data_IF_774078300412
#
_entry.id   IF_774078300412
#
_cell.length_a   1.000
_cell.length_b   1.000
_cell.length_c   1.000
_cell.angle_alpha   90.00
_cell.angle_beta   90.00
_cell.angle_gamma   90.00
#
_symmetry.space_group_name_H-M   'P 1'
#
loop_
_entity.id
_entity.type
_entity.pdbx_description
1 polymer ?
#
# COMPACT_ATOMS: atom_id res chain seq x y z
N UNK A 1 -17.82 17.42 3.99
CA UNK A 1 -17.01 17.17 3.03
C UNK A 1 -16.95 16.21 1.85
N UNK A 2 -17.00 16.12 0.73
CA UNK A 2 -16.77 15.57 -0.47
C UNK A 2 -16.31 15.78 -1.95
N UNK A 3 -15.74 14.83 -2.55
CA UNK A 3 -14.86 14.96 -3.68
C UNK A 3 -16.23 14.99 -4.59
N UNK A 4 -16.35 16.01 -5.87
CA UNK A 4 -16.98 16.01 -6.86
C UNK A 4 -16.11 15.87 -7.87
N UNK A 5 -16.54 14.39 -8.89
CA UNK A 5 -15.73 14.75 -10.13
C UNK A 5 -15.74 15.18 -10.83
N UNK A 6 -14.86 15.99 -11.42
CA UNK A 6 -15.17 16.98 -13.24
C UNK A 6 -15.54 15.93 -14.39
N UNK A 7 -16.26 16.67 -14.90
CA UNK A 7 -16.99 16.25 -15.65
C UNK A 7 -15.86 16.08 -17.11
N UNK A 8 -15.66 15.52 -17.69
CA UNK A 8 -14.89 14.80 -18.86
C UNK A 8 -14.74 16.58 -19.84
N UNK A 9 -15.71 16.95 -20.46
CA UNK A 9 -15.12 18.85 -20.93
C UNK A 9 -14.51 19.16 -19.99
N UNK A 10 -13.77 18.93 -18.78
CA UNK A 10 -12.97 20.08 -18.12
C UNK A 10 -11.23 19.90 -18.45
N UNK A 11 -11.47 18.78 -19.41
CA UNK A 11 -10.14 18.29 -19.93
C UNK A 11 -9.39 19.32 -20.81
N UNK A 12 -9.72 20.01 -20.76
CA UNK A 12 -9.30 21.76 -21.77
C UNK A 12 -9.09 22.79 -21.64
N UNK A 13 -7.94 22.70 -20.36
CA UNK A 13 -7.13 24.50 -20.43
C UNK A 13 -7.55 25.11 -19.32
N UNK A 14 -9.21 25.19 -20.02
CA UNK A 14 -9.95 26.71 -19.79
C UNK A 14 -9.94 26.38 -17.95
N UNK A 15 -10.58 25.50 -17.35
CA UNK A 15 -11.06 24.99 -16.19
C UNK A 15 -10.11 25.17 -15.04
N UNK A 16 -8.72 24.28 -15.20
CA UNK A 16 -7.40 24.63 -14.30
C UNK A 16 -7.34 26.34 -14.42
N UNK A 17 -7.41 27.13 -14.54
CA UNK A 17 -7.10 28.63 -14.49
C UNK A 17 -8.64 29.44 -13.38
N UNK A 18 -9.63 28.39 -13.07
CA UNK A 18 -11.02 28.88 -12.51
C UNK A 18 -10.96 28.07 -11.10
N UNK A 19 -9.83 27.30 -10.90
CA UNK A 19 -9.62 26.88 -9.62
C UNK A 19 -8.93 27.46 -8.52
N UNK A 20 -9.61 27.80 -7.47
CA UNK A 20 -8.58 28.74 -6.10
C UNK A 20 -7.22 28.22 -5.85
N UNK A 21 -7.34 26.90 -5.33
CA UNK A 21 -6.21 25.97 -5.47
C UNK A 21 -6.20 24.69 -6.19
N UNK A 22 -4.99 24.09 -6.49
CA UNK A 22 -4.85 23.00 -7.08
C UNK A 22 -3.83 22.19 -6.03
N UNK A 23 -4.42 20.53 -5.83
CA UNK A 23 -3.76 20.00 -4.80
C UNK A 23 -3.05 18.83 -5.96
N UNK A 24 -1.64 18.02 -6.43
CA UNK A 24 -1.64 17.18 -6.96
C UNK A 24 -0.34 16.77 -6.34
N UNK A 25 0.26 15.57 -6.86
CA UNK A 25 1.59 14.79 -6.81
C UNK A 25 2.15 13.87 -7.85
N UNK A 26 3.17 14.32 -7.91
CA UNK A 26 4.13 14.37 -9.21
C UNK A 26 4.26 12.25 -9.17
N UNK A 27 4.62 11.85 -9.75
CA UNK A 27 5.03 10.57 -10.20
C UNK A 27 5.95 10.34 -8.71
N UNK A 28 5.10 9.55 -7.93
CA UNK A 28 5.98 8.71 -6.90
C UNK A 28 7.13 7.47 -7.66
N UNK A 29 8.14 7.80 -7.34
CA UNK A 29 9.10 7.15 -7.36
C UNK A 29 9.49 5.33 -6.87
N UNK A 30 9.86 4.38 -7.22
CA UNK A 30 10.24 3.23 -6.30
C UNK A 30 10.21 3.24 -4.96
N UNK A 31 11.04 4.60 -4.21
CA UNK A 31 11.72 4.49 -3.17
C UNK A 31 10.32 5.00 -2.39
N UNK A 32 9.58 5.69 -2.88
CA UNK A 32 8.78 6.99 -2.14
C UNK A 32 7.30 6.14 -1.93
N UNK A 33 6.63 5.82 -0.83
CA UNK A 33 5.51 4.85 -0.11
C UNK A 33 4.42 6.05 -0.34
N UNK A 34 5.06 7.28 0.44
CA UNK A 34 3.69 8.35 0.57
C UNK A 34 4.62 9.35 0.60
N UNK A 35 4.03 10.29 -0.18
CA UNK A 35 4.04 12.03 0.00
C UNK A 35 2.69 13.07 0.31
N UNK A 36 3.03 14.01 0.92
CA UNK A 36 2.24 14.72 1.00
C UNK A 36 1.95 15.31 -0.08
N UNK A 37 0.51 15.73 -0.22
CA UNK A 37 0.16 16.79 -1.90
C UNK A 37 0.86 18.28 -1.83
N UNK A 38 1.40 18.72 -3.20
CA UNK A 38 1.85 19.77 -3.29
C UNK A 38 0.36 20.53 -3.61
N UNK A 39 0.35 21.93 -2.89
CA UNK A 39 -0.45 22.92 -3.60
C UNK A 39 0.24 23.79 -4.25
N UNK A 40 -0.54 24.08 -5.77
CA UNK A 40 -0.43 25.16 -6.87
C UNK A 40 -1.29 26.49 -6.22
N UNK A 41 -0.67 27.73 -6.24
CA UNK A 41 -1.54 28.67 -6.01
C UNK A 41 -1.18 29.16 -7.28
N UNK A 42 -2.16 29.61 -8.37
CA UNK A 42 -1.87 30.26 -9.46
C UNK A 42 -2.03 31.86 -9.36
N UNK A 43 -1.33 32.61 -10.23
CA UNK A 43 -1.20 34.39 -10.21
C UNK A 43 -2.54 34.75 -9.83
N UNK A 44 -3.75 34.03 -10.61
CA UNK A 44 -5.37 34.64 -10.04
C UNK A 44 -5.99 33.93 -9.02
N UNK A 45 -5.11 32.96 -8.38
CA UNK A 45 -5.96 32.54 -6.95
C UNK A 45 -6.58 33.54 -6.38
N UNK A 46 -7.45 34.15 -5.60
CA UNK A 46 -8.13 35.06 -5.00
C UNK A 46 -7.34 34.86 -3.33
N UNK A 47 -6.43 33.14 -2.73
CA UNK A 47 -6.56 33.15 -1.63
C UNK A 47 -4.86 32.97 -1.70
N UNK A 48 -3.64 33.92 -1.89
CA UNK A 48 -2.43 33.91 -1.87
C UNK A 48 -1.75 34.17 -0.41
N UNK A 49 -2.91 34.52 0.56
CA UNK A 49 -2.03 34.23 2.00
C UNK A 49 -2.87 33.01 2.45
N UNK A 50 -3.22 32.06 2.12
CA UNK A 50 -3.95 31.15 2.84
C UNK A 50 -2.67 29.63 3.53
N UNK A 51 -3.38 29.10 4.72
CA UNK A 51 -2.54 28.55 5.18
C UNK A 51 -2.33 27.28 4.60
N UNK A 52 -1.00 26.84 4.36
CA UNK A 52 -0.52 25.20 3.96
C UNK A 52 -1.83 24.02 3.97
N UNK A 53 -2.05 24.37 5.46
CA UNK A 53 -3.19 23.48 5.88
C UNK A 53 -4.62 23.86 5.87
N UNK A 54 -5.04 24.18 4.91
CA UNK A 54 -6.54 24.01 4.58
C UNK A 54 -6.54 24.05 3.04
N UNK A 55 -7.97 23.23 2.95
CA UNK A 55 -8.34 23.29 1.61
C UNK A 55 -9.80 23.91 0.91
N UNK A 56 -9.60 24.88 0.17
CA UNK A 56 -10.91 25.81 -0.19
C UNK A 56 -11.96 25.33 -0.53
N UNK A 57 -13.17 25.66 -0.37
CA UNK A 57 -14.13 25.23 -0.97
C UNK A 57 -14.10 25.18 -2.75
N UNK A 58 -14.11 24.40 -3.38
CA UNK A 58 -13.64 24.54 -4.86
C UNK A 58 -12.35 24.31 -5.14
N UNK A 59 -11.54 23.82 -4.43
CA UNK A 59 -10.30 23.48 -4.47
C UNK A 59 -10.34 22.25 -5.87
N UNK A 60 -9.30 22.39 -6.61
CA UNK A 60 -9.08 21.38 -7.89
C UNK A 60 -8.13 20.36 -6.86
N UNK A 61 -8.28 18.44 -7.05
CA UNK A 61 -6.98 17.20 -6.86
C UNK A 61 -7.43 16.96 -8.07
N UNK A 62 -6.03 16.50 -7.96
CA UNK A 62 -5.71 15.52 -9.62
C UNK A 62 -5.50 14.32 -8.60
N UNK A 63 -5.10 13.19 -9.01
CA UNK A 63 -5.03 11.99 -8.79
C UNK A 63 -4.64 11.14 -10.05
N UNK A 64 -3.64 10.69 -10.10
CA UNK A 64 -2.92 9.92 -10.74
C UNK A 64 -2.73 8.50 -11.01
N UNK A 65 -2.87 8.07 -12.46
CA UNK A 65 -2.83 6.36 -12.16
C UNK A 65 -1.62 6.42 -11.46
N UNK A 66 -1.41 5.06 -10.53
CA UNK A 66 -0.46 4.67 -9.52
C UNK A 66 -0.57 5.05 -8.11
N UNK A 67 -1.68 6.15 -8.20
CA UNK A 67 -2.11 6.53 -6.43
C UNK A 67 -3.41 6.40 -6.04
N UNK A 68 -3.25 6.33 -5.12
CA UNK A 68 -4.09 6.68 -4.16
C UNK A 68 -3.91 7.99 -2.90
N UNK A 69 -5.23 8.88 -3.04
CA UNK A 69 -5.07 10.01 -2.21
C UNK A 69 -5.76 9.74 -1.20
N UNK A 70 -5.46 10.21 -0.32
CA UNK A 70 -6.70 10.58 1.31
C UNK A 70 -6.78 11.71 1.72
N UNK A 71 -7.73 12.76 2.39
CA UNK A 71 -7.77 14.03 2.38
C UNK A 71 -7.78 13.52 4.32
N UNK A 72 -6.81 14.54 5.45
CA UNK A 72 -6.99 14.28 6.72
C UNK A 72 -7.35 15.86 6.88
N UNK A 73 -8.17 15.51 7.67
CA UNK A 73 -8.79 16.74 8.46
C UNK A 73 -8.75 16.87 10.23
N UNK A 74 -7.89 17.59 10.46
CA UNK A 74 -7.55 17.23 12.48
C UNK A 74 -7.13 15.52 12.76
N UNK A 75 -6.38 15.11 11.59
CA UNK A 75 -6.13 13.57 12.18
C UNK A 75 -6.79 12.64 11.92
N UNK A 76 -8.27 12.82 11.05
CA UNK A 76 -9.60 11.93 10.57
C UNK A 76 -9.36 11.90 8.98
N UNK A 77 -9.21 10.99 8.75
CA UNK A 77 -9.69 10.86 7.33
C UNK A 77 -11.06 10.84 6.82
N UNK A 78 -11.27 11.55 6.08
CA UNK A 78 -12.18 12.73 5.36
C UNK A 78 -12.98 11.45 4.23
N UNK A 79 -11.69 11.88 3.21
CA UNK A 79 -11.71 11.52 2.14
C UNK A 79 -10.68 10.40 1.09
N UNK A 80 -11.14 9.51 0.53
CA UNK A 80 -10.37 8.88 -0.12
C UNK A 80 -10.68 8.32 -1.67
N UNK A 81 -9.62 8.83 -2.12
CA UNK A 81 -9.82 8.54 -4.18
C UNK A 81 -9.03 7.93 -4.55
N UNK A 82 -9.01 6.62 -5.01
CA UNK A 82 -8.12 5.66 -5.69
C UNK A 82 -8.24 5.73 -7.23
N UNK A 83 -9.13 6.35 -7.81
CA UNK A 83 -9.31 6.31 -9.77
C UNK A 83 -8.70 7.38 -9.80
N UNK A 84 -8.21 7.22 -11.11
CA UNK A 84 -7.46 8.39 -11.28
C UNK A 84 -8.61 9.47 -12.03
N UNK A 85 -7.82 10.34 -12.03
CA UNK A 85 -8.96 11.86 -12.43
C UNK A 85 -8.99 13.37 -11.76
N UNK A 86 -9.64 14.10 -11.83
CA UNK A 86 -9.60 15.39 -11.44
C UNK A 86 -11.19 15.59 -10.84
N UNK A 87 -10.92 15.90 -9.55
CA UNK A 87 -12.01 16.17 -8.40
C UNK A 87 -11.88 17.44 -8.01
N UNK A 88 -12.88 18.21 -7.53
CA UNK A 88 -13.46 19.43 -7.13
C UNK A 88 -13.59 19.08 -5.60
N UNK A 89 -13.48 19.68 -4.66
CA UNK A 89 -13.72 19.63 -3.04
C UNK A 89 -14.50 20.39 -2.72
N UNK A 90 -15.89 19.52 -2.30
CA UNK A 90 -17.09 20.56 -1.66
C UNK A 90 -17.27 20.23 -0.06
N UNK A 91 -16.88 21.22 0.24
CA UNK A 91 -17.60 21.10 1.63
C UNK A 91 -18.62 21.04 2.23
N UNK A 92 -19.55 21.23 0.97
CA UNK A 92 -21.06 20.96 1.44
C UNK A 92 -21.46 19.76 1.36
N UNK A 93 -21.16 18.91 0.34
CA UNK A 93 -21.33 17.47 0.58
C UNK A 93 -20.75 16.25 1.18
N UNK A 94 -21.81 15.07 1.36
CA UNK A 94 -20.62 14.11 2.17
C UNK A 94 -19.69 13.88 1.82
N UNK A 95 -18.72 13.01 3.17
CA UNK A 95 -17.56 12.02 2.50
C UNK A 95 -17.69 10.79 1.43
N UNK A 96 -16.48 11.19 0.04
CA UNK A 96 -16.35 10.33 -1.16
C UNK A 96 -15.66 8.96 -0.59
N UNK A 97 -15.95 8.11 -1.32
CA UNK A 97 -15.34 7.08 -1.30
C UNK A 97 -14.77 6.17 -2.85
N UNK A 98 -14.10 7.12 -3.46
CA UNK A 98 -13.80 6.56 -4.74
C UNK A 98 -12.66 5.55 -4.99
N UNK A 99 -12.74 3.97 -4.38
CA UNK A 99 -12.11 3.28 -4.28
C UNK A 99 -11.62 2.34 -5.56
N UNK A 100 -11.73 2.90 -6.70
CA UNK A 100 -11.30 2.28 -7.59
C UNK A 100 -10.77 0.81 -7.75
N UNK A 101 -9.58 0.50 -8.02
CA UNK A 101 -9.21 -0.92 -7.74
C UNK A 101 -9.22 -1.83 -6.73
N UNK A 102 -9.11 -0.92 -5.55
CA UNK A 102 -9.64 -1.82 -4.17
C UNK A 102 -11.10 -2.04 -4.03
N UNK A 103 -11.70 -1.29 -4.46
CA UNK A 103 -12.87 -2.06 -4.32
C UNK A 103 -13.98 -2.02 -3.05
N UNK A 104 -14.73 -2.99 -2.50
CA UNK A 104 -15.09 -3.00 -1.50
C UNK A 104 -14.34 -3.02 -0.25
N UNK A 105 -13.24 -3.56 -0.21
CA UNK A 105 -12.08 -3.39 1.01
C UNK A 105 -11.61 -2.00 1.45
N UNK A 106 -11.59 -1.20 0.63
CA UNK A 106 -11.10 0.23 0.95
C UNK A 106 -12.31 0.55 1.32
N UNK A 107 -13.58 0.68 1.02
CA UNK A 107 -14.93 1.39 1.58
C UNK A 107 -14.60 0.36 3.50
N UNK A 108 -14.59 -0.42 3.06
CA UNK A 108 -15.00 -1.30 4.69
C UNK A 108 -13.70 -0.66 5.77
N UNK A 109 -12.62 -0.62 5.14
CA UNK A 109 -11.49 0.04 5.88
C UNK A 109 -12.03 1.27 6.12
N UNK A 110 -12.32 2.26 5.32
CA UNK A 110 -12.65 3.92 5.34
C UNK A 110 -14.18 3.64 6.85
N UNK A 111 -15.14 3.40 6.30
CA UNK A 111 -16.05 2.86 7.06
C UNK A 111 -16.01 2.42 8.80
N UNK A 112 -14.63 1.44 8.72
CA UNK A 112 -14.20 1.08 10.25
C UNK A 112 -13.37 1.94 10.85
N UNK A 113 -12.75 2.65 9.96
CA UNK A 113 -12.16 3.83 10.50
C UNK A 113 -12.51 5.15 10.93
N UNK A 114 -13.82 5.43 10.17
CA UNK A 114 -14.67 6.55 10.56
C UNK A 114 -15.38 6.72 11.88
N UNK A 115 -15.82 5.23 12.58
CA UNK A 115 -16.52 4.92 13.48
C UNK A 115 -16.00 4.90 14.91
N UNK A 116 -14.84 5.04 14.39
CA UNK A 116 -13.59 5.43 15.17
C UNK A 116 -13.41 6.84 16.41
N UNK A 117 -13.69 7.71 15.51
CA UNK A 117 -14.28 9.10 15.43
C UNK A 117 -15.13 9.72 16.00
N UNK A 118 -15.51 10.10 16.73
CA UNK A 118 -16.89 10.43 17.73
C UNK A 118 -17.11 11.85 16.98
N UNK A 119 -17.97 12.35 16.67
CA UNK A 119 -17.81 13.52 16.23
C UNK A 119 -17.90 14.64 17.26
N UNK A 120 -16.67 15.64 17.63
CA UNK A 120 -16.81 16.77 18.17
C UNK A 120 -15.29 17.53 18.03
N UNK A 121 -15.97 18.91 17.15
CA UNK A 121 -14.53 19.35 16.39
C UNK A 121 -14.60 20.63 15.28
N UNK A 122 -14.46 21.99 15.63
CA UNK A 122 -14.04 23.15 14.35
C UNK A 122 -13.60 22.43 12.92
N UNK A 123 -14.57 22.20 12.17
CA UNK A 123 -13.71 21.94 10.91
C UNK A 123 -12.81 23.35 10.46
N UNK A 124 -11.69 22.43 9.98
CA UNK A 124 -11.32 23.12 9.01
C UNK A 124 -9.50 23.63 9.53
N UNK A 125 -9.13 23.61 10.45
CA UNK A 125 -7.90 24.06 11.17
C UNK A 125 -6.54 23.38 10.35
N UNK A 126 -6.96 22.25 10.09
CA UNK A 126 -4.99 21.07 9.68
C UNK A 126 -5.88 20.29 8.85
N UNK A 127 -6.12 20.57 7.77
CA UNK A 127 -6.20 19.81 5.96
C UNK A 127 -4.80 19.28 5.47
N UNK A 128 -4.52 18.15 5.38
CA UNK A 128 -3.60 17.62 4.74
C UNK A 128 -4.19 16.67 3.28
N UNK A 129 -3.49 17.06 2.69
CA UNK A 129 -3.41 15.70 1.37
C UNK A 129 -2.52 14.45 1.26
N UNK A 130 -2.45 13.77 1.19
CA UNK A 130 -1.85 12.31 1.23
C UNK A 130 -1.75 11.41 -0.11
N UNK A 131 -0.60 11.27 -0.87
CA UNK A 131 -0.67 10.60 -1.86
C UNK A 131 -0.05 8.78 -1.89
N UNK A 132 -0.56 8.07 -1.65
CA UNK A 132 -0.22 6.66 -1.34
C UNK A 132 0.65 6.03 -2.78
N UNK A 133 1.76 5.38 -3.13
CA UNK A 133 2.45 4.86 -4.32
C UNK A 133 1.39 3.47 -4.32
N UNK A 134 0.78 3.11 -5.21
CA UNK A 134 -0.23 2.12 -5.07
C UNK A 134 0.14 0.76 -6.23
N UNK A 135 1.81 0.82 -6.96
CA UNK A 135 2.38 0.87 -7.84
C UNK A 135 3.15 -0.55 -7.33
N UNK A 136 3.87 -1.50 -7.91
CA UNK A 136 4.39 -2.84 -7.00
C UNK A 136 5.08 -2.17 -6.99
N UNK A 137 6.16 -2.45 -5.25
CA UNK A 137 7.51 -2.13 -5.05
C UNK A 137 8.62 -3.13 -5.41
N UNK A 138 9.40 -2.76 -6.32
CA UNK A 138 10.47 -3.77 -7.00
C UNK A 138 11.86 -3.69 -6.29
N UNK A 139 12.49 -4.90 -6.36
CA UNK A 139 13.48 -5.02 -6.13
C UNK A 139 13.67 -5.49 -4.50
N UNK A 140 13.05 -6.05 -3.82
CA UNK A 140 13.40 -6.29 -2.45
C UNK A 140 13.99 -7.95 -2.39
N UNK A 141 15.70 -7.71 -2.01
CA UNK A 141 15.97 -8.96 -2.23
C UNK A 141 16.62 -9.44 -0.84
N UNK A 142 16.11 -10.88 -0.44
CA UNK A 142 15.87 -11.54 0.36
C UNK A 142 16.94 -12.93 0.17
N UNK A 143 17.31 -13.68 1.43
CA UNK A 143 17.89 -14.61 1.32
C UNK A 143 18.02 -15.31 3.23
N UNK A 144 18.28 -16.66 3.04
CA UNK A 144 17.80 -17.20 4.28
C UNK A 144 19.85 -17.22 4.51
N UNK A 145 19.76 -16.43 6.29
CA UNK A 145 21.10 -17.03 6.67
C UNK A 145 21.51 -17.87 7.18
N UNK A 146 20.45 -18.97 7.59
CA UNK A 146 20.18 -20.29 7.86
C UNK A 146 19.41 -20.86 7.60
N UNK A 147 19.53 -22.72 7.09
CA UNK A 147 18.95 -22.97 6.66
C UNK A 147 17.43 -23.40 7.43
N UNK A 148 16.55 -23.40 6.32
CA UNK A 148 15.29 -23.32 6.62
C UNK A 148 14.72 -25.41 6.41
N UNK A 149 14.23 -25.56 7.64
CA UNK A 149 13.45 -27.14 7.87
C UNK A 149 12.81 -27.24 6.65
N UNK A 150 12.66 -28.15 5.68
CA UNK A 150 11.77 -28.68 4.83
C UNK A 150 11.79 -29.94 4.73
N UNK A 151 10.12 -30.52 4.97
CA UNK A 151 9.64 -31.72 5.44
C UNK A 151 9.05 -31.96 3.71
N UNK A 152 9.93 -33.23 3.31
CA UNK A 152 9.53 -34.17 2.18
C UNK A 152 9.13 -35.15 2.09
N UNK A 153 7.83 -35.16 2.18
CA UNK A 153 6.49 -36.35 2.47
C UNK A 153 5.82 -36.75 1.11
N UNK A 154 5.72 -38.16 1.22
CA UNK A 154 5.53 -38.60 -0.14
C UNK A 154 4.57 -39.87 1.10
N UNK A 155 3.14 -39.16 1.07
CA UNK A 155 1.70 -39.98 1.56
C UNK A 155 1.54 -41.28 0.91
N UNK A 156 1.78 -42.04 -0.24
CA UNK A 156 1.41 -42.88 -0.84
C UNK A 156 2.44 -44.12 -0.74
N UNK A 157 3.76 -43.99 0.31
CA UNK A 157 4.54 -44.66 1.11
C UNK A 157 4.61 -44.29 2.51
N UNK A 158 4.00 -43.71 2.94
CA UNK A 158 4.28 -43.32 4.71
C UNK A 158 5.13 -42.94 4.46
N UNK A 159 6.26 -42.12 3.82
CA UNK A 159 7.33 -41.80 3.73
C UNK A 159 7.70 -39.80 4.18
N UNK A 160 8.27 -39.98 5.43
CA UNK A 160 8.37 -38.44 5.50
C UNK A 160 10.30 -38.21 5.69
N UNK A 161 10.89 -37.17 5.65
CA UNK A 161 12.02 -36.73 5.69
C UNK A 161 12.24 -35.59 5.52
N UNK A 162 12.91 -35.19 6.49
CA UNK A 162 13.48 -33.66 7.23
C UNK A 162 14.73 -33.53 5.92
N UNK A 163 14.75 -32.34 5.07
CA UNK A 163 15.84 -31.41 4.34
C UNK A 163 15.98 -30.50 4.95
N UNK A 164 17.52 -29.26 5.03
CA UNK A 164 17.92 -28.68 4.96
C UNK A 164 17.47 -27.69 3.86
N UNK A 165 17.41 -27.07 3.64
CA UNK A 165 17.28 -25.74 2.55
C UNK A 165 17.92 -24.32 2.60
N UNK A 166 18.02 -23.86 1.53
CA UNK A 166 18.72 -22.56 1.84
C UNK A 166 17.61 -22.02 0.76
N UNK A 167 16.97 -20.50 0.53
CA UNK A 167 16.35 -19.94 -0.20
C UNK A 167 17.26 -18.42 -0.09
N UNK A 168 16.96 -17.89 -1.79
CA UNK A 168 17.14 -16.78 -2.10
C UNK A 168 16.54 -16.05 -3.18
N UNK A 169 16.02 -14.43 -3.22
CA UNK A 169 15.20 -14.08 -4.60
C UNK A 169 14.91 -13.11 -4.51
N UNK A 170 13.96 -12.48 -5.06
CA UNK A 170 13.34 -11.32 -5.19
C UNK A 170 12.10 -11.61 -4.61
N UNK A 171 11.33 -10.63 -3.57
CA UNK A 171 9.98 -10.50 -3.87
C UNK A 171 9.58 -8.79 -4.19
N UNK A 172 8.40 -9.05 -4.37
CA UNK A 172 7.77 -7.31 -4.59
C UNK A 172 6.21 -7.22 -3.34
N UNK A 173 6.10 -6.43 -3.41
CA UNK A 173 4.61 -5.82 -2.16
C UNK A 173 4.58 -4.67 -2.82
N UNK A 174 2.92 -4.73 -2.78
CA UNK A 174 2.08 -3.30 -3.00
C UNK A 174 1.22 -3.05 -1.64
N UNK A 175 1.17 -1.20 -1.05
CA UNK A 175 0.03 -1.26 -0.57
C UNK A 175 -1.72 -1.51 -0.65
N UNK A 176 -1.74 -2.80 -0.35
CA UNK A 176 -2.99 -3.35 -0.40
C UNK A 176 -4.17 -2.76 -0.01
N UNK A 177 -3.76 -1.62 1.63
CA UNK A 177 -4.98 -0.60 1.80
C UNK A 177 -3.83 0.34 2.65
N UNK A 178 -4.34 1.49 1.59
CA UNK A 178 -3.67 2.58 2.15
C UNK A 178 -3.89 3.43 3.18
N UNK A 179 -5.41 2.87 3.75
CA UNK A 179 -5.49 3.87 4.75
C UNK A 179 -5.49 3.04 6.55
N UNK A 180 -5.25 1.87 6.41
CA UNK A 180 -4.60 0.81 7.34
C UNK A 180 -2.91 1.04 7.28
N UNK A 181 -2.52 1.60 6.44
CA UNK A 181 -1.17 1.77 5.88
C UNK A 181 -0.72 3.29 6.55
N UNK A 182 -1.83 4.10 6.28
CA UNK A 182 -1.73 5.51 6.86
C UNK A 182 -1.77 5.46 8.37
N UNK A 183 -2.65 4.78 8.62
CA UNK A 183 -3.17 5.30 10.21
C UNK A 183 -2.16 4.16 11.60
N UNK A 184 -1.43 3.49 10.83
CA UNK A 184 -0.18 2.44 11.76
C UNK A 184 1.33 2.64 11.13
N UNK A 185 1.66 3.12 10.21
CA UNK A 185 3.18 3.14 10.07
C UNK A 185 3.07 4.92 9.69
N UNK A 186 2.60 5.95 8.78
CA UNK A 186 3.20 7.13 8.31
C UNK A 186 2.05 8.16 8.91
N UNK A 187 1.12 7.96 9.81
CA UNK A 187 0.22 9.37 10.22
C UNK A 187 1.13 10.02 10.39
N UNK A 188 0.94 11.24 10.09
CA UNK A 188 1.30 12.37 10.47
C UNK A 188 2.70 12.94 9.87
N UNK A 189 3.01 12.27 8.87
CA UNK A 189 4.45 12.73 8.82
C UNK A 189 4.08 14.09 7.32
N UNK A 190 5.76 14.49 7.80
CA UNK A 190 5.50 15.94 7.51
C UNK A 190 5.76 16.19 5.88
N UNK A 191 6.23 14.96 4.80
CA UNK A 191 6.84 15.50 3.79
C UNK A 191 6.59 14.21 3.23
N UNK A 192 7.34 13.49 3.47
CA UNK A 192 7.03 11.77 2.77
C UNK A 192 7.26 10.86 3.69
N UNK A 193 6.85 9.85 3.01
CA UNK A 193 7.39 8.39 3.86
C UNK A 193 7.87 7.57 2.70
N UNK A 194 8.99 7.12 3.10
CA UNK A 194 10.54 6.32 2.39
C UNK A 194 10.31 4.72 2.29
N UNK A 195 10.56 3.87 1.55
CA UNK A 195 10.73 2.62 1.97
C UNK A 195 11.87 2.10 3.03
N UNK A 196 13.14 2.95 2.55
CA UNK A 196 13.94 2.38 3.74
C UNK A 196 13.36 2.85 5.30
N UNK A 197 12.32 2.90 5.60
CA UNK A 197 11.78 3.04 7.27
C UNK A 197 11.34 2.14 7.62
N UNK A 198 10.44 0.98 6.53
CA UNK A 198 10.08 0.02 6.61
C UNK A 198 10.76 -1.38 5.94
N UNK A 199 11.49 -1.16 5.37
CA UNK A 199 12.27 -2.50 4.06
C UNK A 199 13.17 -3.52 5.11
N UNK A 200 13.77 -2.91 6.08
CA UNK A 200 14.59 -3.56 7.06
C UNK A 200 14.00 -4.46 7.62
N UNK A 201 12.52 -4.51 8.48
CA UNK A 201 11.74 -4.94 8.94
C UNK A 201 10.65 -5.42 8.31
N UNK A 202 10.30 -5.24 7.28
CA UNK A 202 9.76 -6.02 5.95
C UNK A 202 10.49 -7.23 5.55
N UNK A 203 12.09 -6.97 5.21
CA UNK A 203 13.00 -8.37 5.04
C UNK A 203 12.97 -9.31 6.08
N UNK A 204 12.76 -8.83 7.45
CA UNK A 204 12.97 -9.82 8.35
C UNK A 204 11.70 -10.61 8.52
N UNK A 205 10.66 -10.49 8.71
CA UNK A 205 9.72 -10.66 8.07
C UNK A 205 9.35 -11.97 7.37
N UNK A 206 9.23 -11.22 6.52
CA UNK A 206 9.60 -12.08 5.52
C UNK A 206 10.19 -13.25 5.26
N UNK A 207 11.98 -13.19 5.89
CA UNK A 207 12.43 -14.06 5.88
C UNK A 207 11.95 -15.53 6.78
N UNK A 208 11.28 -14.90 8.00
CA UNK A 208 10.58 -15.19 9.13
C UNK A 208 9.07 -16.09 8.00
N UNK A 209 8.48 -15.90 7.91
CA UNK A 209 7.41 -16.44 7.42
C UNK A 209 7.72 -17.32 6.33
N UNK A 210 9.10 -17.59 5.42
CA UNK A 210 9.10 -18.62 4.67
C UNK A 210 9.10 -20.00 5.83
N UNK A 211 9.40 -20.08 6.77
CA UNK A 211 9.41 -21.53 7.50
C UNK A 211 7.92 -21.79 7.16
N UNK A 212 6.74 -21.24 7.51
CA UNK A 212 5.64 -21.82 7.91
C UNK A 212 4.58 -21.76 6.27
N UNK A 213 5.03 -20.76 5.27
CA UNK A 213 4.81 -20.57 4.18
C UNK A 213 5.64 -22.27 3.03
N UNK A 214 6.72 -22.61 3.28
CA UNK A 214 7.68 -23.69 2.81
C UNK A 214 7.00 -24.98 3.85
N UNK A 215 6.52 -25.07 4.61
CA UNK A 215 5.58 -25.98 5.87
C UNK A 215 4.36 -26.19 4.98
N UNK A 216 3.44 -25.28 4.66
CA UNK A 216 2.32 -25.19 3.76
C UNK A 216 2.56 -25.93 2.76
N UNK A 217 3.84 -25.85 1.60
CA UNK A 217 3.71 -26.23 0.70
C UNK A 217 4.13 -27.88 0.85
N UNK A 218 4.89 -28.20 1.95
CA UNK A 218 5.60 -29.55 2.08
C UNK A 218 4.42 -30.45 2.27
N UNK A 219 3.13 -30.36 2.73
CA UNK A 219 1.92 -30.80 2.59
C UNK A 219 1.14 -31.03 1.70
N UNK A 220 1.63 -30.37 0.65
CA UNK A 220 0.83 -30.45 -0.50
C UNK A 220 1.83 -31.28 -1.02
N UNK A 221 2.77 -32.59 -0.51
CA UNK A 221 3.77 -33.02 -1.88
C UNK A 221 4.91 -32.66 -2.20
N UNK A 222 4.76 -31.29 -2.46
CA UNK A 222 6.11 -30.85 -3.26
C UNK A 222 7.61 -30.95 -2.73
N UNK A 223 8.13 -31.22 -3.83
CA UNK A 223 9.71 -31.10 -3.75
C UNK A 223 10.14 -29.69 -3.70
N UNK A 224 11.60 -29.55 -2.29
CA UNK A 224 12.08 -28.54 -2.90
C UNK A 224 12.38 -28.02 -4.16
N UNK A 225 12.90 -28.65 -4.91
CA UNK A 225 13.62 -28.18 -6.38
C UNK A 225 12.06 -27.91 -7.24
N UNK A 226 11.15 -28.07 -6.96
CA UNK A 226 9.82 -27.35 -7.72
C UNK A 226 9.25 -26.25 -7.29
N UNK A 227 9.52 -25.98 -6.29
CA UNK A 227 8.84 -24.54 -5.76
C UNK A 227 9.26 -23.62 -6.21
N UNK A 228 10.32 -23.23 -6.42
CA UNK A 228 10.44 -22.18 -7.66
C UNK A 228 9.87 -21.87 -9.55
N UNK A 229 9.33 -23.19 -9.79
CA UNK A 229 8.30 -23.31 -10.60
C UNK A 229 6.71 -23.06 -10.25
N UNK A 230 6.48 -23.12 -8.53
CA UNK A 230 5.20 -23.07 -7.80
C UNK A 230 5.40 -21.49 -7.44
N UNK A 231 5.23 -20.49 -8.10
CA UNK A 231 5.52 -19.41 -7.16
C UNK A 231 3.92 -18.60 -6.56
N UNK A 232 2.91 -18.72 -7.39
CA UNK A 232 1.63 -18.70 -6.84
C UNK A 232 0.96 -19.19 -5.85
N UNK A 233 1.28 -20.38 -5.82
CA UNK A 233 1.34 -21.08 -4.71
C UNK A 233 2.30 -20.54 -3.50
N UNK A 234 3.60 -20.59 -3.56
CA UNK A 234 4.64 -19.98 -2.04
C UNK A 234 3.93 -18.30 -2.13
N UNK A 235 3.18 -17.52 -3.00
CA UNK A 235 2.65 -16.38 -2.59
C UNK A 235 1.71 -16.41 -2.16
N UNK A 236 0.73 -17.10 -2.24
CA UNK A 236 -0.89 -17.27 -1.40
C UNK A 236 -0.60 -17.71 0.12
N UNK A 237 0.57 -19.10 -0.09
CA UNK A 237 1.21 -19.15 1.47
C UNK A 237 1.63 -18.35 2.12
N UNK A 238 2.92 -17.15 1.46
CA UNK A 238 3.82 -16.41 1.92
C UNK A 238 2.20 -15.07 2.54
N UNK A 239 1.10 -14.50 2.30
CA UNK A 239 -0.13 -13.66 2.21
C UNK A 239 -0.38 -14.20 3.66
N UNK A 240 -0.34 -15.60 3.56
CA UNK A 240 -1.57 -16.51 4.47
C UNK A 240 -0.50 -15.96 5.90
N UNK A 241 1.06 -16.23 5.82
CA UNK A 241 1.91 -16.31 6.81
C UNK A 241 1.62 -15.11 7.44
N UNK A 242 1.84 -14.22 6.43
CA UNK A 242 2.00 -12.73 6.94
C UNK A 242 0.60 -11.60 6.79
N UNK A 243 -0.56 -12.35 6.99
CA UNK A 243 -1.87 -12.37 6.88
C UNK A 243 -2.17 -10.84 7.80
N UNK A 244 -1.98 -11.21 9.46
CA UNK A 244 -1.68 -10.63 10.63
C UNK A 244 -1.12 -9.30 10.52
N UNK A 245 0.10 -9.50 10.76
CA UNK A 245 1.24 -8.56 10.36
C UNK A 245 0.91 -7.53 9.49
N UNK A 246 1.09 -8.09 8.27
CA UNK A 246 1.09 -7.12 6.81
C UNK A 246 -0.12 -6.51 6.03
N UNK A 247 -0.89 -7.49 6.33
CA UNK A 247 -2.35 -7.54 5.87
C UNK A 247 -3.06 -6.12 6.48
N UNK A 248 -3.59 -7.22 7.70
CA UNK A 248 -4.73 -6.66 8.62
C UNK A 248 -3.71 -5.50 9.23
N UNK A 249 -2.39 -5.53 9.81
CA UNK A 249 -1.92 -4.42 10.96
C UNK A 249 -1.07 -3.69 9.92
N UNK A 250 -0.64 -3.41 8.65
CA UNK A 250 0.13 -2.78 7.99
C UNK A 250 -0.79 -2.23 6.47
N UNK A 251 -1.59 -3.37 6.05
CA UNK A 251 -2.19 -2.50 4.60
C UNK A 251 -1.14 -3.17 3.57
N UNK A 252 -0.32 -4.02 3.50
CA UNK A 252 0.64 -4.30 2.82
C UNK A 252 0.31 -5.94 2.11
N UNK A 253 0.56 -6.36 1.41
CA UNK A 253 0.73 -7.45 1.19
C UNK A 253 2.04 -8.10 -0.45
N UNK A 254 2.17 -9.19 0.10
CA UNK A 254 3.16 -9.51 -1.29
C UNK A 254 2.57 -9.68 -2.52
N UNK A 255 3.12 -8.89 -3.48
CA UNK A 255 2.74 -9.24 -5.09
C UNK A 255 3.49 -10.28 -5.43
N UNK A 256 4.22 -10.40 -6.00
CA UNK A 256 5.34 -11.16 -6.37
C UNK A 256 6.13 -11.81 -5.77
N UNK A 257 6.73 -13.35 -5.75
CA UNK A 257 8.26 -13.39 -5.28
C UNK A 257 8.80 -14.72 -6.47
N UNK A 258 10.02 -14.08 -6.99
CA UNK A 258 10.94 -14.85 -7.54
C UNK A 258 12.01 -15.41 -6.84
N UNK A 259 11.95 -16.96 -6.67
CA UNK A 259 12.79 -17.83 -6.04
C UNK A 259 13.87 -18.47 -7.04
N UNK A 260 15.39 -17.65 -6.60
CA UNK A 260 16.69 -19.09 -7.11
C UNK A 260 16.49 -20.16 -7.10
N UNK A 261 16.88 -20.90 -7.36
CA UNK A 261 17.05 -22.73 -7.61
C UNK A 261 17.50 -22.84 -5.99
N UNK A 262 16.49 -23.88 -5.33
CA UNK A 262 16.66 -24.08 -4.10
C UNK A 262 17.98 -25.23 -3.92
N UNK A 263 18.78 -24.77 -3.03
CA UNK A 263 20.12 -25.44 -2.76
C UNK A 263 19.84 -26.38 -1.56
N UNK A 264 20.31 -27.55 -1.34
CA UNK A 264 20.27 -28.69 -0.46
C UNK A 264 21.75 -28.59 -0.11
N UNK A 265 22.10 -28.70 1.55
CA UNK A 265 23.01 -28.56 1.88
C UNK A 265 23.54 -30.17 1.93
N UNK A 266 24.18 -30.94 1.12
CA UNK A 266 24.54 -31.85 1.38
C UNK A 266 25.14 -32.18 2.48
N UNK A 267 24.27 -32.65 3.65
CA UNK A 267 25.48 -33.43 4.89
C UNK A 267 26.70 -33.79 4.38
N UNK A 268 27.86 -33.61 4.61
CA UNK A 268 29.43 -33.99 4.18
C UNK A 268 29.16 -35.15 5.11
N UNK A 269 28.88 -36.02 5.18
CA UNK A 269 29.26 -37.43 5.70
C UNK A 269 30.59 -37.66 5.46
#
# INVERSE_FOLDING_TARGET
MGLIKAGIGALGGTLADQWKEFFYCDALPNDVLMRRGQKQITGRSSNTKGNDNIISNGSGIAVADGQCMIIVDQGKIVEVCAEPGEYTFDTSSEPSIFSGKFGESLKESFRTLWKRFTYGGDTGKDQRVYYFNTKEILNNKFGTANPIMFEVVNKRIGMSRTVQVRCNGVYTYVISDPLVFYSRLCGNVATEFTRDEIDAQLKVEFVDALQPALGALAEQELRPAQIPAKANELKAAMNDALKQEWIENRGISVAKIALNPITDRKSVV
#
